data_IF_283528184803
#
_entry.id   IF_283528184803
#
_cell.length_a   1.000
_cell.length_b   1.000
_cell.length_c   1.000
_cell.angle_alpha   90.00
_cell.angle_beta   90.00
_cell.angle_gamma   90.00
#
_symmetry.space_group_name_H-M   'P 1'
#
loop_
_entity.id
_entity.type
_entity.pdbx_description
1 polymer ?
#
# COMPACT_ATOMS: atom_id res chain seq x y z
N UNK A 1 -9.01 -14.45 1.22
CA UNK A 1 -9.21 -13.73 2.41
C UNK A 1 -7.69 -13.83 3.42
N UNK A 2 -6.85 -12.24 3.30
CA UNK A 2 -5.90 -12.60 4.11
C UNK A 2 -6.14 -12.42 5.23
N UNK A 3 -5.13 -12.55 6.50
CA UNK A 3 -5.14 -11.80 7.80
C UNK A 3 -3.99 -10.50 7.85
N UNK A 4 -3.35 -11.14 7.54
CA UNK A 4 -2.07 -10.27 7.60
C UNK A 4 -0.77 -10.24 6.87
N UNK A 5 0.24 -9.60 6.03
CA UNK A 5 1.52 -10.10 5.98
C UNK A 5 2.59 -9.33 6.16
N UNK A 6 3.83 -10.00 6.00
CA UNK A 6 4.80 -9.04 6.57
C UNK A 6 5.98 -8.35 5.36
N UNK A 7 6.13 -7.69 5.12
CA UNK A 7 7.37 -7.10 3.81
C UNK A 7 8.27 -6.79 4.81
N UNK A 8 9.67 -7.53 3.81
CA UNK A 8 10.66 -7.43 4.44
C UNK A 8 11.31 -5.74 3.85
N UNK A 9 11.96 -4.86 4.99
CA UNK A 9 12.81 -3.79 4.21
C UNK A 9 13.91 -3.61 5.22
N UNK A 10 14.93 -3.34 4.30
CA UNK A 10 16.31 -2.93 4.80
C UNK A 10 16.70 -1.76 5.75
N UNK A 11 15.67 -0.64 5.54
CA UNK A 11 15.57 0.49 6.50
C UNK A 11 13.96 0.86 7.16
N UNK A 12 14.06 0.15 8.56
CA UNK A 12 12.80 0.15 9.12
C UNK A 12 12.26 1.74 8.83
N UNK A 13 13.01 2.45 9.25
CA UNK A 13 12.84 4.48 9.68
C UNK A 13 12.29 5.00 8.12
N UNK A 14 13.07 4.59 7.03
CA UNK A 14 13.04 5.16 5.64
C UNK A 14 11.74 4.36 4.74
N UNK A 15 11.01 2.95 5.55
CA UNK A 15 10.47 2.21 4.70
C UNK A 15 8.89 2.32 5.64
N UNK A 16 8.70 2.86 6.64
CA UNK A 16 7.85 3.30 8.10
C UNK A 16 7.31 4.89 7.17
N UNK A 17 8.19 5.56 6.82
CA UNK A 17 7.98 6.99 6.00
C UNK A 17 7.26 6.92 4.61
N UNK A 18 8.27 6.08 4.08
CA UNK A 18 7.18 5.70 2.45
C UNK A 18 5.99 5.24 2.65
N UNK A 19 6.07 4.15 3.32
CA UNK A 19 4.51 3.71 3.52
C UNK A 19 3.53 4.39 4.32
N UNK A 20 4.02 4.77 5.14
CA UNK A 20 2.67 5.52 5.98
C UNK A 20 2.46 6.83 4.75
N UNK A 21 3.10 7.79 4.33
CA UNK A 21 2.60 8.63 3.42
C UNK A 21 2.25 7.79 2.00
N UNK A 22 2.50 6.85 1.22
CA UNK A 22 2.42 6.21 0.12
C UNK A 22 0.64 5.73 0.17
N UNK A 23 0.62 4.43 1.72
CA UNK A 23 -0.66 4.44 1.46
C UNK A 23 -1.69 4.86 2.60
N UNK A 24 -1.41 5.91 3.04
CA UNK A 24 -2.70 7.45 3.62
C UNK A 24 -3.91 7.55 2.87
N UNK A 25 -3.41 7.49 1.29
CA UNK A 25 -5.02 8.15 0.91
C UNK A 25 -5.81 7.00 0.98
N UNK A 26 -5.60 5.51 0.97
CA UNK A 26 -6.37 4.46 1.23
C UNK A 26 -6.60 4.09 2.57
N UNK A 27 -6.17 5.14 3.72
CA UNK A 27 -6.89 5.06 5.41
C UNK A 27 -6.04 4.33 5.59
N UNK A 28 -4.69 3.94 5.49
CA UNK A 28 -4.24 3.26 6.03
C UNK A 28 -3.07 4.12 7.12
N UNK A 29 -2.71 3.84 8.59
CA UNK A 29 -1.95 4.09 9.32
C UNK A 29 -0.84 3.45 9.82
N UNK A 30 -0.27 4.15 10.89
CA UNK A 30 0.21 3.21 11.79
C UNK A 30 -0.41 2.79 12.69
N UNK A 31 -0.70 1.52 13.16
CA UNK A 31 -1.26 0.96 14.71
C UNK A 31 -0.56 0.39 15.49
N UNK A 32 0.63 0.24 15.03
CA UNK A 32 1.46 -0.99 16.07
C UNK A 32 2.95 -0.93 15.77
N UNK A 33 3.76 -0.49 17.00
CA UNK A 33 4.95 -0.71 16.77
C UNK A 33 5.96 -1.63 17.76
N UNK A 34 6.60 -2.33 17.37
CA UNK A 34 7.36 -3.34 18.28
C UNK A 34 9.02 -3.19 18.12
N UNK A 35 9.47 -2.79 18.28
CA UNK A 35 10.77 -1.85 18.15
C UNK A 35 10.92 -1.62 16.92
N UNK A 36 11.67 -2.06 15.50
CA UNK A 36 11.67 -1.76 14.36
C UNK A 36 10.93 -2.18 13.49
N UNK A 37 9.95 -2.95 14.20
CA UNK A 37 8.89 -3.57 13.46
C UNK A 37 7.64 -2.49 13.47
N UNK A 38 7.28 -2.19 12.39
CA UNK A 38 5.67 -1.20 12.02
C UNK A 38 4.37 -1.85 11.45
N UNK A 39 3.54 -1.90 11.92
CA UNK A 39 2.41 -2.61 11.49
C UNK A 39 1.23 -1.43 11.10
N UNK A 40 0.87 -1.62 10.22
CA UNK A 40 -0.06 -0.54 9.78
C UNK A 40 -1.32 -1.22 9.34
N UNK A 41 -2.29 -0.53 9.47
CA UNK A 41 -3.67 -0.61 8.67
C UNK A 41 -4.36 0.23 8.64
N UNK A 42 -5.87 0.07 7.81
CA UNK A 42 -6.82 0.74 7.41
C UNK A 42 -8.35 0.06 8.10
N UNK A 43 -8.96 1.07 8.42
CA UNK A 43 -10.45 0.30 8.86
C UNK A 43 -11.31 -0.18 7.59
N UNK A 44 -11.48 -1.13 7.70
CA UNK A 44 -12.34 -2.16 7.03
C UNK A 44 -13.83 -1.28 5.95
N UNK A 45 -13.59 -1.79 5.06
CA UNK A 45 -14.92 -1.16 4.26
C UNK A 45 -16.18 -0.91 4.80
N UNK A 46 -16.64 0.11 4.80
CA UNK A 46 -18.20 0.55 5.73
C UNK A 46 -17.80 0.59 7.01
N UNK A 47 -16.41 0.43 8.33
CA UNK A 47 -16.64 0.77 9.15
C UNK A 47 -16.96 2.17 9.59
N UNK A 48 -17.33 2.80 10.64
CA UNK A 48 -17.68 4.41 10.74
C UNK A 48 -16.34 4.59 10.65
N UNK A 49 -16.28 6.16 10.55
CA UNK A 49 -14.88 7.14 10.96
C UNK A 49 -14.75 7.28 12.14
N UNK A 50 -13.26 6.56 11.89
CA UNK A 50 -12.31 6.83 13.60
C UNK A 50 -12.77 5.30 14.13
N UNK A 51 -12.96 4.37 13.80
CA UNK A 51 -12.91 2.79 13.54
C UNK A 51 -11.68 2.33 13.83
N UNK A 52 -10.77 1.24 15.02
CA UNK A 52 -10.07 1.23 15.03
C UNK A 52 -9.88 -0.15 14.01
N UNK A 53 -8.27 0.13 13.56
CA UNK A 53 -7.99 -0.83 12.30
C UNK A 53 -6.61 -1.60 13.42
N UNK A 54 -6.69 -2.97 12.83
CA UNK A 54 -5.87 -3.58 12.96
C UNK A 54 -4.71 -3.65 12.19
N UNK A 55 -3.19 -4.22 12.40
CA UNK A 55 -2.61 -4.18 11.66
C UNK A 55 -2.53 -5.47 10.75
N UNK A 56 -2.39 -5.01 9.36
CA UNK A 56 -2.66 -6.56 8.49
C UNK A 56 -1.56 -6.30 7.25
N UNK A 57 -0.32 -5.42 7.60
CA UNK A 57 0.56 -4.77 6.69
C UNK A 57 1.49 -4.70 7.46
N UNK A 58 3.06 -5.33 7.42
CA UNK A 58 4.07 -5.57 8.57
C UNK A 58 4.66 -5.41 8.05
N UNK A 59 5.82 -4.14 8.38
CA UNK A 59 7.58 -4.00 8.21
C UNK A 59 8.03 -4.26 8.79
N UNK A 60 8.72 -5.61 8.68
CA UNK A 60 9.72 -6.39 8.79
C UNK A 60 11.29 -6.06 8.97
N UNK A 61 12.10 -5.69 9.88
CA UNK A 61 13.67 -5.54 9.12
C UNK A 61 14.04 -6.94 8.28
N UNK A 62 15.26 -6.34 7.55
CA UNK A 62 16.33 -7.66 7.36
C UNK A 62 17.15 -6.78 6.37
N UNK A 63 18.80 -7.75 6.56
CA UNK A 63 19.26 -7.27 5.88
C UNK A 63 19.46 -7.46 3.88
N UNK A 64 18.70 -8.38 3.60
CA UNK A 64 18.47 -8.84 2.77
C UNK A 64 17.21 -8.44 2.10
N UNK A 65 16.01 -7.72 1.74
CA UNK A 65 15.29 -8.18 1.41
C UNK A 65 14.86 -8.37 -0.12
N UNK A 66 13.75 -9.37 -0.04
CA UNK A 66 13.31 -9.93 -1.39
C UNK A 66 12.07 -9.44 -1.86
N UNK A 67 12.28 -8.95 -3.00
CA UNK A 67 10.96 -7.86 -3.57
C UNK A 67 10.03 -9.23 -3.57
N UNK A 68 8.37 -8.56 -3.40
CA UNK A 68 7.39 -8.66 -3.48
C UNK A 68 6.55 -7.40 -3.78
N UNK A 69 5.94 -8.21 -4.67
CA UNK A 69 4.31 -7.85 -4.82
C UNK A 69 3.15 -7.65 -3.89
N UNK A 70 2.25 -5.96 -3.97
CA UNK A 70 1.09 -5.72 -2.84
C UNK A 70 0.15 -5.50 -3.40
N UNK A 71 -0.94 -5.79 -3.49
CA UNK A 71 -1.93 -4.74 -4.20
C UNK A 71 -2.56 -4.71 -3.20
N UNK A 72 -3.03 -3.06 -2.80
CA UNK A 72 -3.96 -2.47 -1.75
C UNK A 72 -5.28 -1.93 -2.38
N UNK A 73 -6.27 -2.30 -1.77
CA UNK A 73 -7.64 -2.31 -2.00
C UNK A 73 -7.74 -0.84 -2.13
N UNK A 74 -8.02 0.30 -3.58
CA UNK A 74 -8.96 1.80 -3.10
C UNK A 74 -10.31 1.49 -3.55
N UNK A 75 -11.04 2.40 -2.98
CA UNK A 75 -12.37 2.60 -3.13
C UNK A 75 -12.96 3.51 -4.33
N UNK A 76 -12.06 3.98 -4.95
CA UNK A 76 -11.88 4.78 -6.48
C UNK A 76 -10.67 5.05 -7.25
N UNK A 77 -10.72 5.38 -8.68
CA UNK A 77 -9.90 5.97 -9.42
C UNK A 77 -8.86 7.14 -8.66
N UNK A 78 -9.55 8.22 -7.77
CA UNK A 78 -8.97 9.28 -6.94
C UNK A 78 -8.42 8.77 -6.21
N UNK A 79 -8.47 7.82 -5.31
CA UNK A 79 -7.57 7.09 -4.38
C UNK A 79 -6.38 6.71 -4.87
N UNK A 80 -6.46 5.42 -6.06
CA UNK A 80 -5.17 5.37 -6.40
C UNK A 80 -4.46 6.42 -7.44
N UNK A 81 -4.71 7.25 -7.87
CA UNK A 81 -4.16 8.98 -8.43
C UNK A 81 -3.75 9.05 -6.96
N UNK A 82 -4.21 9.54 -5.97
CA UNK A 82 -3.61 9.99 -5.00
C UNK A 82 -2.72 9.31 -3.99
N UNK A 83 -2.94 7.23 -4.13
CA UNK A 83 -1.83 6.80 -3.91
C UNK A 83 -0.36 6.81 -4.73
N UNK A 84 -0.80 7.02 -5.88
CA UNK A 84 0.68 7.33 -6.54
C UNK A 84 1.46 8.27 -6.63
N UNK A 85 0.21 9.92 -6.58
CA UNK A 85 1.29 10.94 -5.89
C UNK A 85 1.91 11.25 -5.04
N UNK A 86 1.28 10.57 -3.91
CA UNK A 86 1.89 10.29 -2.31
C UNK A 86 3.16 9.45 -2.03
N UNK A 87 2.98 8.55 -2.99
CA UNK A 87 3.82 7.50 -3.03
C UNK A 87 5.26 7.87 -3.83
N UNK A 88 5.32 8.52 -5.03
CA UNK A 88 6.50 9.66 -5.38
C UNK A 88 7.09 10.60 -4.76
N UNK A 89 5.72 11.00 -4.31
CA UNK A 89 6.76 12.33 -3.02
C UNK A 89 7.27 11.97 -2.09
N UNK A 90 7.13 10.55 -1.64
CA UNK A 90 7.61 9.99 -0.52
C UNK A 90 9.07 9.02 -1.23
N UNK A 91 9.36 9.63 -1.73
CA UNK A 91 10.30 9.06 -2.63
C UNK A 91 10.49 7.13 -3.54
N UNK A 92 9.69 6.65 -3.43
CA UNK A 92 8.97 6.36 -4.51
C UNK A 92 9.29 6.14 -5.90
N UNK A 93 9.76 5.42 -6.66
CA UNK A 93 10.09 4.94 -8.24
C UNK A 93 8.81 4.82 -8.83
N UNK A 94 8.42 5.77 -9.70
CA UNK A 94 7.13 5.05 -11.19
C UNK A 94 7.41 3.65 -11.61
N UNK A 95 6.40 2.57 -11.14
CA UNK A 95 6.80 1.84 -11.96
C UNK A 95 5.24 1.39 -12.56
N UNK A 96 4.51 2.20 -12.99
CA UNK A 96 3.10 2.12 -13.70
C UNK A 96 2.59 3.54 -13.58
N UNK A 97 2.26 4.42 -14.00
CA UNK A 97 1.11 4.70 -14.04
C UNK A 97 -0.51 4.82 -13.59
N UNK A 98 -1.08 5.69 -12.73
CA UNK A 98 -2.51 5.30 -12.88
C UNK A 98 -3.02 5.09 -13.99
N UNK A 99 -3.93 4.01 -14.19
CA UNK A 99 -4.89 3.95 -15.44
C UNK A 99 -5.48 2.62 -15.50
N UNK A 100 -6.25 2.36 -16.34
CA UNK A 100 -7.01 1.36 -16.57
C UNK A 100 -6.02 -0.06 -17.17
N UNK A 101 -6.04 -1.11 -16.66
CA UNK A 101 -5.58 -2.29 -16.91
C UNK A 101 -6.80 -3.07 -17.58
N UNK A 102 -7.08 -2.91 -18.45
CA UNK A 102 -8.44 -3.68 -19.28
C UNK A 102 -7.93 -5.35 -19.63
N UNK A 103 -6.80 -5.63 -19.94
CA UNK A 103 -5.68 -6.76 -20.09
C UNK A 103 -6.22 -7.60 -18.93
N UNK A 104 -6.71 -6.99 -17.77
CA UNK A 104 -6.68 -7.75 -16.22
C UNK A 104 -8.08 -8.32 -16.59
N UNK A 105 -9.05 -7.08 -16.74
CA UNK A 105 -9.97 -6.93 -16.78
C UNK A 105 -11.09 -6.12 -17.10
N UNK A 106 -12.17 -5.47 -17.23
CA UNK A 106 -12.73 -4.12 -17.93
C UNK A 106 -12.80 -3.52 -16.36
N UNK A 107 -12.30 -2.56 -16.05
CA UNK A 107 -12.45 -1.63 -14.69
C UNK A 107 -11.33 -1.62 -13.90
N UNK A 108 -10.36 -2.51 -14.18
CA UNK A 108 -9.57 -3.22 -13.29
C UNK A 108 -8.18 -1.42 -13.59
N UNK A 109 -8.76 -0.12 -12.48
CA UNK A 109 -7.90 1.08 -12.82
C UNK A 109 -6.69 0.99 -11.31
N UNK A 110 -5.36 0.95 -11.77
CA UNK A 110 -4.55 0.93 -11.02
C UNK A 110 -3.45 1.46 -11.27
N UNK A 111 -2.05 1.22 -10.27
CA UNK A 111 -1.15 2.50 -10.25
C UNK A 111 -0.16 1.71 -9.18
N UNK A 112 1.60 1.94 -9.70
CA UNK A 112 2.58 0.51 -9.47
C UNK A 112 3.53 1.77 -9.19
N UNK A 113 3.89 1.86 -7.63
CA UNK A 113 5.31 2.03 -7.46
C UNK A 113 6.40 1.07 -6.54
N UNK A 114 7.43 1.45 -7.01
CA UNK A 114 8.72 0.63 -6.39
C UNK A 114 9.07 2.08 -5.00
N UNK A 115 8.71 0.69 -3.90
CA UNK A 115 9.20 1.18 -2.45
C UNK A 115 10.96 1.10 -2.38
N UNK A 116 11.35 1.63 -1.11
CA UNK A 116 12.96 2.47 -1.84
C UNK A 116 14.06 0.15 -1.29
N UNK A 117 13.16 -0.37 -1.24
CA UNK A 117 13.45 -2.01 -1.16
C UNK A 117 13.17 -2.58 -2.50
N UNK A 118 12.48 -2.14 -3.59
CA UNK A 118 12.05 -2.73 -4.75
C UNK A 118 10.81 -3.53 -4.83
N UNK A 119 10.19 -3.30 -3.76
CA UNK A 119 9.07 -4.06 -3.32
C UNK A 119 8.07 -3.42 -4.35
N UNK A 120 7.04 -3.95 -5.13
CA UNK A 120 6.18 -3.69 -6.25
C UNK A 120 4.78 -3.05 -5.83
N UNK A 121 4.36 -2.27 -4.73
CA UNK A 121 3.37 -1.76 -4.14
C UNK A 121 2.67 -1.07 -5.19
N UNK A 122 1.11 -1.64 -5.24
CA UNK A 122 0.01 -1.34 -5.82
C UNK A 122 -1.26 -0.54 -5.10
N UNK A 123 -2.00 0.09 -5.96
CA UNK A 123 -3.16 0.82 -5.77
C UNK A 123 -4.11 0.27 -6.52
N UNK A 124 -5.40 -0.49 -6.30
CA UNK A 124 -6.15 -1.06 -7.18
C UNK A 124 -7.48 -0.95 -7.08
N UNK A 125 -8.31 -0.17 -7.96
CA UNK A 125 -9.68 0.35 -8.13
C UNK A 125 -10.76 -0.86 -8.87
N UNK A 126 -11.26 -1.55 -8.36
CA UNK A 126 -12.01 -2.44 -9.26
C UNK A 126 -13.75 -1.78 -9.34
N UNK A 127 -13.44 -1.13 -10.39
CA UNK A 127 -15.29 -1.01 -11.42
C UNK A 127 -16.30 -1.84 -11.41
N UNK A 128 -17.15 -1.51 -11.78
CA UNK A 128 -18.68 -1.98 -12.01
C UNK A 128 -18.52 -3.40 -13.18
N UNK A 129 -17.04 -3.59 -13.32
CA UNK A 129 -16.68 -4.81 -13.99
C UNK A 129 -16.30 -6.10 -13.20
N UNK A 130 -16.40 -6.00 -11.98
CA UNK A 130 -15.57 -7.09 -10.52
C UNK A 130 -16.67 -7.50 -10.85
#
# INVERSE_FOLDING_TARGET
MIDHISVNVSDPAASKAFYEAALAPLGYRVVMEFGPVTGLGAPVPGAPEGAPASPDLWLSPTKSPTPCHIAVAASSTAQVDAFHEAALAAGGKDNGGPGERAHYHPGYYGAFVLDPDGNNLEAVFHGAGA
#
